data_IF_893540193787
#
_entry.id   IF_893540193787
#
_cell.length_a   1.000
_cell.length_b   1.000
_cell.length_c   1.000
_cell.angle_alpha   90.00
_cell.angle_beta   90.00
_cell.angle_gamma   90.00
#
_symmetry.space_group_name_H-M   'P 1'
#
loop_
_entity.id
_entity.type
_entity.pdbx_description
1 polymer ?
#
# COMPACT_ATOMS: atom_id res chain seq x y z
N UNK A 1 -33.56 -36.47 38.86
CA UNK A 1 -33.33 -36.03 37.46
C UNK A 1 -33.75 -34.59 37.44
N UNK A 2 -32.83 -33.15 37.66
CA UNK A 2 -33.35 -31.99 37.34
C UNK A 2 -33.28 -31.80 36.01
N UNK A 3 -34.65 -31.35 35.09
CA UNK A 3 -35.05 -30.71 34.32
C UNK A 3 -34.34 -29.20 34.21
N UNK A 4 -33.41 -29.03 33.63
CA UNK A 4 -32.21 -28.18 32.90
C UNK A 4 -32.90 -27.40 31.50
N UNK A 5 -34.30 -27.28 31.62
CA UNK A 5 -34.86 -26.42 30.55
C UNK A 5 -34.08 -24.79 30.35
N UNK A 6 -33.14 -24.43 29.38
CA UNK A 6 -32.66 -23.29 29.92
C UNK A 6 -33.88 -21.81 29.23
N UNK A 7 -33.89 -20.79 30.26
CA UNK A 7 -34.54 -19.98 29.88
C UNK A 7 -34.91 -19.45 28.31
N UNK A 8 -36.17 -18.84 28.12
CA UNK A 8 -35.87 -18.22 27.04
C UNK A 8 -35.74 -17.17 26.67
N UNK A 9 -35.41 -16.45 25.40
CA UNK A 9 -34.25 -15.71 24.98
C UNK A 9 -35.02 -14.31 25.14
N UNK A 10 -34.20 -12.93 25.10
CA UNK A 10 -35.19 -12.06 25.47
C UNK A 10 -35.72 -11.50 23.84
N UNK A 11 -36.91 -10.48 24.97
CA UNK A 11 -37.60 -10.09 23.41
C UNK A 11 -36.37 -9.68 21.92
N UNK A 12 -36.79 -9.47 21.11
CA UNK A 12 -35.84 -9.32 20.39
C UNK A 12 -34.46 -9.77 20.07
N UNK A 13 -34.40 -11.12 20.25
CA UNK A 13 -33.37 -11.77 20.05
C UNK A 13 -33.17 -12.59 18.99
N UNK A 14 -32.57 -12.17 17.98
CA UNK A 14 -32.37 -13.04 16.71
C UNK A 14 -31.38 -13.60 16.14
N UNK A 15 -31.47 -15.02 16.12
CA UNK A 15 -30.62 -15.86 15.95
C UNK A 15 -29.37 -15.42 15.01
N UNK A 16 -27.71 -15.48 15.04
CA UNK A 16 -26.78 -15.27 14.15
C UNK A 16 -27.12 -16.02 12.91
N UNK A 17 -27.80 -15.44 11.59
CA UNK A 17 -28.15 -15.75 10.54
C UNK A 17 -29.62 -15.81 9.96
N UNK A 18 -30.24 -15.21 10.91
CA UNK A 18 -31.63 -14.78 9.99
C UNK A 18 -31.52 -13.81 9.39
N UNK A 19 -30.03 -12.94 8.69
CA UNK A 19 -30.70 -11.76 8.00
C UNK A 19 -31.66 -12.44 6.90
N UNK A 20 -32.39 -11.47 6.25
CA UNK A 20 -33.32 -11.91 5.64
C UNK A 20 -32.50 -11.91 4.22
N UNK A 21 -32.23 -12.91 3.40
CA UNK A 21 -31.50 -13.05 1.97
C UNK A 21 -32.42 -11.71 0.67
N UNK A 22 -31.65 -11.05 0.94
CA UNK A 22 -32.03 -10.09 0.51
C UNK A 22 -31.52 -8.43 0.63
N UNK A 23 -30.88 -8.22 1.72
CA UNK A 23 -30.33 -6.94 2.35
C UNK A 23 -28.88 -7.29 2.15
N UNK A 24 -28.54 -6.46 1.25
CA UNK A 24 -26.77 -6.53 0.65
C UNK A 24 -26.54 -5.43 2.36
N UNK A 25 -24.87 -6.60 2.86
CA UNK A 25 -24.75 -5.36 3.87
C UNK A 25 -24.26 -4.01 3.54
N UNK A 26 -24.79 -2.98 4.46
CA UNK A 26 -23.95 -1.41 3.97
C UNK A 26 -23.09 -1.73 3.39
N UNK A 27 -22.66 -0.89 2.95
CA UNK A 27 -20.94 -0.57 1.90
C UNK A 27 -20.67 0.09 3.26
N UNK A 28 -18.79 -0.94 3.43
CA UNK A 28 -18.73 -0.59 4.85
C UNK A 28 -17.61 0.97 5.02
N UNK A 29 -18.42 1.37 5.78
CA UNK A 29 -18.30 2.96 5.75
C UNK A 29 -17.46 2.91 6.74
N UNK A 30 -16.33 3.75 6.69
CA UNK A 30 -14.97 2.85 7.29
C UNK A 30 -15.21 4.31 8.62
N UNK A 31 -15.10 3.87 10.04
CA UNK A 31 -15.09 5.00 10.67
C UNK A 31 -14.27 6.11 10.47
N UNK A 32 -14.54 6.99 10.93
CA UNK A 32 -14.01 8.60 10.89
C UNK A 32 -12.61 8.74 11.68
N UNK A 33 -11.70 9.41 10.75
CA UNK A 33 -10.77 9.39 11.14
C UNK A 33 -10.64 9.66 12.99
N UNK A 34 -9.67 9.71 13.64
CA UNK A 34 -10.14 10.31 14.73
C UNK A 34 -9.39 11.47 15.25
N UNK A 35 -9.23 12.24 13.96
CA UNK A 35 -8.38 13.39 14.11
C UNK A 35 -9.01 14.11 12.69
N UNK A 36 -9.84 15.35 12.30
CA UNK A 36 -10.05 16.09 11.52
C UNK A 36 -9.50 16.70 9.99
N UNK A 37 -8.65 15.18 9.92
CA UNK A 37 -8.41 15.33 8.62
C UNK A 37 -9.68 15.17 7.64
N UNK A 38 -9.81 16.16 6.80
CA UNK A 38 -10.95 15.47 5.74
C UNK A 38 -10.72 13.78 5.51
N UNK A 39 -12.01 13.72 5.20
CA UNK A 39 -12.68 12.44 5.05
C UNK A 39 -11.66 12.11 3.11
N UNK A 40 -10.72 11.87 3.03
CA UNK A 40 -10.15 11.68 1.91
C UNK A 40 -10.86 10.60 1.16
N UNK A 41 -11.69 11.16 -0.06
CA UNK A 41 -12.85 10.51 -0.91
C UNK A 41 -12.08 9.83 -1.64
N UNK A 42 -12.67 8.08 -1.42
CA UNK A 42 -12.41 7.38 -2.46
C UNK A 42 -12.56 8.50 -3.69
N UNK A 43 -11.29 8.35 -4.72
CA UNK A 43 -11.79 9.24 -6.12
C UNK A 43 -12.48 7.54 -6.92
N UNK A 44 -14.03 8.05 -7.49
CA UNK A 44 -14.70 7.64 -8.20
C UNK A 44 -14.07 7.00 -8.98
N UNK A 45 -13.50 5.82 -9.61
CA UNK A 45 -13.02 5.66 -10.80
C UNK A 45 -11.05 5.33 -10.76
N UNK A 46 -10.98 5.62 -9.59
CA UNK A 46 -9.45 5.39 -9.29
C UNK A 46 -9.08 3.85 -9.11
N UNK A 47 -7.18 3.37 -9.65
CA UNK A 47 -7.14 2.24 -9.08
C UNK A 47 -7.23 1.55 -8.21
N UNK A 48 -7.32 0.38 -7.64
CA UNK A 48 -7.56 -0.67 -6.61
C UNK A 48 -6.25 -0.40 -5.90
N UNK A 49 -5.30 -0.04 -5.62
CA UNK A 49 -4.13 0.96 -5.09
C UNK A 49 -4.17 2.18 -5.12
N UNK A 50 -4.05 2.48 -3.83
CA UNK A 50 -4.07 4.14 -3.54
C UNK A 50 -2.69 4.61 -2.85
N UNK A 51 -1.91 5.39 -2.72
CA UNK A 51 -0.83 5.83 -2.06
C UNK A 51 -1.18 7.45 -1.37
N UNK A 52 -1.74 7.83 -0.39
CA UNK A 52 -1.56 9.14 -0.08
C UNK A 52 -0.40 9.48 0.89
N UNK A 53 0.01 10.74 1.04
CA UNK A 53 1.60 11.28 1.79
C UNK A 53 0.91 12.75 2.03
N UNK A 54 1.19 12.85 3.45
CA UNK A 54 0.94 14.02 4.13
C UNK A 54 1.98 14.57 4.45
N UNK A 55 2.85 15.72 3.62
CA UNK A 55 3.51 16.43 3.78
C UNK A 55 3.57 17.55 5.41
N UNK A 56 4.87 17.05 6.01
CA UNK A 56 4.99 18.36 6.65
C UNK A 56 5.57 19.58 6.76
N UNK A 57 5.66 20.29 5.26
CA UNK A 57 5.38 21.19 4.98
C UNK A 57 6.75 22.09 5.27
N UNK A 58 7.60 21.88 6.36
CA UNK A 58 9.43 21.73 6.82
C UNK A 58 9.50 20.59 7.13
N UNK A 59 11.12 21.00 6.57
CA UNK A 59 12.16 19.79 7.14
C UNK A 59 13.27 20.78 7.49
N UNK A 60 14.32 19.81 8.50
CA UNK A 60 15.39 20.56 9.31
C UNK A 60 16.65 20.21 8.68
N UNK A 61 17.05 21.60 8.32
CA UNK A 61 18.22 21.52 7.00
C UNK A 61 19.36 20.71 7.58
N UNK A 62 19.86 19.84 8.44
CA UNK A 62 20.84 18.94 9.06
C UNK A 62 20.46 17.62 8.52
N UNK A 63 18.88 17.56 8.60
CA UNK A 63 18.65 16.17 8.74
C UNK A 63 19.25 15.15 7.16
N UNK A 64 19.42 15.71 5.51
CA UNK A 64 19.79 14.85 5.09
C UNK A 64 21.18 14.22 5.03
N UNK A 65 22.04 14.54 6.57
CA UNK A 65 23.14 14.11 6.10
C UNK A 65 23.41 13.35 7.71
N UNK A 66 22.36 12.83 8.15
CA UNK A 66 22.29 11.87 9.03
C UNK A 66 21.13 10.50 8.97
N UNK A 67 19.95 10.95 7.68
CA UNK A 67 18.58 10.21 7.58
C UNK A 67 19.31 8.37 6.85
N UNK A 68 20.47 8.91 6.47
CA UNK A 68 20.82 7.79 5.03
C UNK A 68 21.30 6.45 6.43
N UNK A 69 22.11 7.13 8.10
CA UNK A 69 22.47 6.36 8.56
C UNK A 69 21.24 5.33 8.97
N UNK A 70 20.80 5.99 9.89
CA UNK A 70 18.87 5.37 10.14
C UNK A 70 18.16 4.78 9.32
N UNK A 71 18.65 4.83 7.98
CA UNK A 71 17.64 4.04 7.33
C UNK A 71 18.16 2.71 6.93
N UNK A 72 19.35 2.33 7.43
CA UNK A 72 20.08 1.32 7.43
C UNK A 72 19.43 -0.21 8.17
N UNK A 73 18.61 -0.05 9.20
CA UNK A 73 17.53 -0.90 9.96
C UNK A 73 16.37 -1.20 9.03
N UNK A 74 15.74 -0.04 8.40
CA UNK A 74 14.42 -0.34 7.13
C UNK A 74 15.43 -0.98 6.06
N UNK A 75 16.78 -0.45 5.45
CA UNK A 75 16.65 -1.45 4.30
C UNK A 75 17.17 -3.21 4.50
N UNK A 76 17.58 -3.48 5.47
CA UNK A 76 18.02 -4.64 6.18
C UNK A 76 16.49 -5.69 6.27
N UNK A 77 15.40 -4.60 6.97
CA UNK A 77 14.03 -5.41 6.66
C UNK A 77 13.48 -5.44 5.55
N UNK A 78 13.49 -4.48 4.99
CA UNK A 78 12.83 -4.08 4.07
C UNK A 78 13.21 -5.15 2.14
N UNK A 79 14.77 -5.17 2.60
CA UNK A 79 15.46 -6.69 1.86
C UNK A 79 15.25 -7.72 2.26
N UNK A 80 15.11 -8.12 3.52
CA UNK A 80 14.29 -9.43 3.99
C UNK A 80 12.55 -9.59 3.59
N UNK A 81 11.95 -8.86 3.66
CA UNK A 81 10.17 -8.57 3.21
C UNK A 81 10.24 -8.86 1.91
N UNK A 82 11.35 -8.21 0.71
CA UNK A 82 11.26 -8.06 -0.28
C UNK A 82 11.93 -9.84 -1.27
N UNK A 83 12.47 -10.66 -0.21
CA UNK A 83 12.73 -11.93 -0.65
C UNK A 83 11.74 -12.50 -0.07
N UNK A 84 10.87 -12.58 0.92
CA UNK A 84 9.72 -13.13 1.06
C UNK A 84 8.59 -13.22 0.43
N UNK A 85 8.79 -11.75 -0.26
CA UNK A 85 7.67 -10.93 -0.78
C UNK A 85 7.67 -11.77 -2.50
N UNK A 86 8.67 -11.60 -2.71
CA UNK A 86 9.09 -12.25 -3.91
C UNK A 86 9.01 -13.95 -4.14
N UNK A 87 9.09 -14.56 -3.10
CA UNK A 87 9.02 -15.92 -2.81
C UNK A 87 7.40 -16.29 -3.18
N UNK A 88 6.52 -15.61 -2.24
CA UNK A 88 5.72 -15.78 -2.24
C UNK A 88 4.65 -15.18 -3.78
N UNK A 89 5.18 -14.28 -4.47
CA UNK A 89 4.65 -13.58 -5.07
C UNK A 89 4.75 -14.99 -6.51
N UNK A 90 5.82 -15.57 -6.39
CA UNK A 90 6.17 -16.99 -7.17
C UNK A 90 5.36 -18.03 -6.81
N UNK A 91 5.07 -17.93 -5.57
CA UNK A 91 4.06 -19.09 -5.64
C UNK A 91 2.29 -18.78 -5.98
N UNK A 92 2.41 -17.49 -5.57
CA UNK A 92 0.78 -17.05 -6.53
C UNK A 92 1.12 -16.94 -7.45
N UNK A 93 1.66 -16.52 -8.39
CA UNK A 93 1.70 -16.62 -9.79
C UNK A 93 1.49 -17.76 -10.33
N UNK A 94 2.48 -18.82 -9.78
CA UNK A 94 2.24 -20.92 -10.18
C UNK A 94 0.80 -21.03 -9.60
N UNK A 95 0.18 -20.84 -8.43
CA UNK A 95 -0.97 -21.13 -8.24
C UNK A 95 -2.11 -20.74 -8.76
N UNK A 96 -2.13 -19.44 -9.13
CA UNK A 96 -2.92 -18.52 -9.93
C UNK A 96 -2.96 -18.97 -11.57
N UNK A 97 -2.04 -19.10 -12.23
CA UNK A 97 -1.50 -20.10 -12.95
C UNK A 97 -2.21 -21.20 -13.60
N UNK A 98 -2.59 -22.50 -12.45
CA UNK A 98 -3.32 -23.33 -12.25
C UNK A 98 -4.27 -23.80 -11.51
N UNK A 99 -4.10 -23.22 -10.49
CA UNK A 99 -5.76 -23.21 -9.95
C UNK A 99 -6.81 -21.78 -10.27
N UNK A 100 -5.90 -20.87 -10.21
CA UNK A 100 -6.99 -19.63 -10.54
C UNK A 100 -7.76 -19.02 -9.93
N UNK A 101 -6.82 -19.08 -8.52
CA UNK A 101 -6.85 -18.64 -7.13
C UNK A 101 -5.52 -18.50 -6.44
N UNK A 102 -5.21 -17.14 -5.62
CA UNK A 102 -4.20 -16.48 -4.82
C UNK A 102 -4.70 -16.38 -3.44
N UNK A 103 -4.00 -17.79 -2.08
CA UNK A 103 -4.20 -17.74 -1.19
C UNK A 103 -4.79 -16.20 -0.56
N UNK A 104 -5.45 -15.85 0.22
CA UNK A 104 -5.56 -14.77 1.28
C UNK A 104 -4.31 -14.56 2.25
N UNK A 105 -4.14 -15.98 2.81
CA UNK A 105 -2.89 -15.73 3.48
C UNK A 105 -1.49 -14.82 2.88
N UNK A 106 -1.13 -14.98 1.22
CA UNK A 106 -0.03 -14.70 0.82
C UNK A 106 -0.32 -13.36 0.15
N UNK A 107 -1.36 -12.94 0.24
CA UNK A 107 -1.42 -11.34 0.02
C UNK A 107 -1.60 -10.39 1.21
N UNK A 108 -1.66 -11.32 1.94
CA UNK A 108 -1.65 -9.96 3.45
C UNK A 108 0.15 -9.74 3.69
N UNK A 109 0.57 -10.44 3.56
CA UNK A 109 1.90 -10.21 3.82
C UNK A 109 2.76 -9.51 2.36
N UNK A 110 2.72 -9.55 1.69
CA UNK A 110 2.71 -9.13 0.43
C UNK A 110 2.31 -7.12 0.45
N UNK A 111 0.79 -7.03 0.79
CA UNK A 111 0.61 -5.58 1.71
C UNK A 111 1.21 -5.25 2.42
N UNK A 112 1.24 -6.12 3.41
CA UNK A 112 2.44 -5.50 4.10
C UNK A 112 3.62 -5.08 3.99
N UNK A 113 4.21 -5.71 2.90
CA UNK A 113 5.39 -5.42 2.06
C UNK A 113 5.85 -4.04 0.96
N UNK A 114 4.19 -4.08 0.55
CA UNK A 114 4.00 -2.32 -0.26
C UNK A 114 3.81 -1.28 0.93
N UNK A 115 3.08 -1.99 2.31
CA UNK A 115 2.97 -0.61 3.26
C UNK A 115 4.52 -0.35 3.70
N UNK A 116 5.41 -1.10 3.77
CA UNK A 116 6.74 -0.91 4.75
C UNK A 116 7.59 -0.62 3.68
N UNK A 117 7.68 -1.06 2.20
CA UNK A 117 8.22 -0.05 0.87
C UNK A 117 7.89 1.30 0.95
N UNK A 118 6.17 1.87 1.02
CA UNK A 118 6.02 2.97 0.27
C UNK A 118 6.73 3.88 1.81
N UNK A 119 6.70 3.40 3.15
CA UNK A 119 6.77 4.15 4.40
C UNK A 119 8.56 4.49 4.16
N UNK A 120 9.05 3.38 3.89
CA UNK A 120 10.41 3.47 4.10
C UNK A 120 11.17 4.44 2.73
N UNK A 121 10.42 4.71 1.93
CA UNK A 121 10.53 5.57 0.53
C UNK A 121 10.56 6.48 1.03
N UNK A 122 9.25 7.38 1.52
CA UNK A 122 9.34 8.47 2.01
C UNK A 122 10.24 8.97 3.44
N UNK A 123 10.98 8.32 3.87
CA UNK A 123 11.87 8.75 4.86
C UNK A 123 13.32 8.54 4.51
N UNK A 124 13.38 7.24 3.34
CA UNK A 124 14.82 7.52 2.76
C UNK A 124 14.93 8.97 1.87
N UNK A 125 13.88 9.31 1.09
CA UNK A 125 13.71 10.45 0.27
C UNK A 125 13.76 11.46 1.33
N UNK A 126 13.79 11.50 2.23
CA UNK A 126 14.16 12.44 3.14
C UNK A 126 12.48 13.74 3.33
N UNK A 127 11.32 12.96 2.69
CA UNK A 127 10.24 14.00 2.74
C UNK A 127 9.68 14.05 4.27
N UNK A 128 9.84 13.22 5.48
CA UNK A 128 9.02 13.23 6.55
C UNK A 128 10.34 13.41 7.66
N UNK A 129 9.87 13.47 8.60
CA UNK A 129 10.87 13.92 10.25
C UNK A 129 11.17 12.60 11.11
N UNK A 130 9.47 12.13 10.75
CA UNK A 130 9.81 11.11 11.71
C UNK A 130 9.95 9.65 11.41
N UNK A 131 10.84 9.09 12.52
CA UNK A 131 11.78 7.81 12.31
C UNK A 131 10.02 6.98 11.87
N UNK A 132 10.42 5.89 10.69
CA UNK A 132 8.75 5.09 10.19
C UNK A 132 9.04 3.76 11.08
N UNK A 133 7.28 3.65 11.95
CA UNK A 133 7.27 2.20 12.85
C UNK A 133 7.42 0.78 11.51
N UNK A 134 8.09 0.12 12.66
CA UNK A 134 8.49 -1.61 12.53
C UNK A 134 7.27 -2.18 12.51
N UNK A 135 6.47 -2.04 11.66
CA UNK A 135 4.81 -2.93 11.28
C UNK A 135 4.36 -3.61 10.14
N UNK A 136 4.07 -4.44 10.15
CA UNK A 136 4.03 -5.56 9.36
C UNK A 136 2.51 -6.07 9.58
N UNK A 137 1.12 -5.01 9.27
CA UNK A 137 0.24 -5.36 9.21
C UNK A 137 -0.35 -6.28 7.14
N UNK A 138 -1.05 -7.43 7.89
CA UNK A 138 -1.32 -8.32 6.76
C UNK A 138 -2.99 -7.82 6.31
N UNK A 139 -3.86 -7.15 6.64
CA UNK A 139 -4.80 -6.12 6.70
C UNK A 139 -5.23 -5.51 5.67
N UNK A 140 -6.26 -6.25 4.89
CA UNK A 140 -6.24 -5.06 3.91
C UNK A 140 -6.51 -3.99 4.03
N UNK A 141 -7.84 -3.66 4.80
CA UNK A 141 -7.79 -2.05 5.61
C UNK A 141 -6.43 -1.61 5.70
N UNK A 142 -6.21 -0.38 5.43
CA UNK A 142 -4.91 0.55 5.82
C UNK A 142 -5.32 0.56 7.78
N UNK A 143 -4.47 0.11 8.97
CA UNK A 143 -4.92 0.03 10.04
C UNK A 143 -4.48 2.19 10.13
N UNK A 144 -3.85 2.49 8.95
CA UNK A 144 -3.59 4.20 9.84
C UNK A 144 -2.33 4.02 10.96
N UNK A 145 -1.35 3.29 10.94
CA UNK A 145 -0.17 3.11 11.92
C UNK A 145 0.50 4.05 11.44
N UNK A 146 0.80 4.74 10.27
CA UNK A 146 1.38 5.51 10.12
C UNK A 146 0.47 6.95 9.24
N UNK A 147 0.54 7.92 10.00
CA UNK A 147 -0.54 9.25 9.83
C UNK A 147 0.00 9.88 8.43
N UNK A 148 1.27 9.67 8.18
CA UNK A 148 2.15 10.28 7.12
C UNK A 148 1.67 9.38 6.07
N UNK A 149 2.09 8.26 5.99
CA UNK A 149 1.78 7.74 4.65
C UNK A 149 0.18 6.40 4.63
N UNK A 150 -0.06 6.20 3.79
CA UNK A 150 -1.81 5.68 3.88
C UNK A 150 -1.51 4.87 2.49
N UNK A 151 -1.45 3.41 2.71
CA UNK A 151 -1.59 2.57 1.41
C UNK A 151 -2.50 1.41 1.62
N UNK A 152 -4.33 1.90 0.83
CA UNK A 152 -5.26 1.71 0.72
C UNK A 152 -5.24 0.37 -0.77
N UNK A 153 -6.11 -0.59 -0.27
CA UNK A 153 -5.86 -1.73 -1.11
C UNK A 153 -7.03 -2.09 -1.28
N UNK A 154 -7.83 -2.10 -2.25
CA UNK A 154 -9.24 -2.68 -2.52
C UNK A 154 -9.41 -4.26 -2.70
N UNK A 155 -9.46 -5.26 -2.44
CA UNK A 155 -9.43 -6.69 -2.70
C UNK A 155 -10.31 -7.26 -4.41
N UNK A 156 -9.46 -7.15 -5.23
CA UNK A 156 -9.89 -7.33 -6.40
C UNK A 156 -10.27 -9.35 -5.84
N UNK A 157 -11.49 -9.53 -5.51
CA UNK A 157 -11.76 -10.97 -5.72
C UNK A 157 -12.05 -11.29 -6.63
N UNK A 158 -12.60 -10.93 -7.59
CA UNK A 158 -13.56 -11.86 -8.87
C UNK A 158 -12.84 -11.86 -10.09
N UNK A 159 -12.89 -12.97 -10.53
CA UNK A 159 -12.51 -13.19 -12.00
C UNK A 159 -11.33 -13.23 -12.58
N UNK A 160 -10.06 -13.97 -11.84
CA UNK A 160 -8.80 -13.54 -12.47
C UNK A 160 -8.91 -14.75 -13.35
N UNK A 161 -8.40 -13.76 -14.47
CA UNK A 161 -7.87 -14.50 -15.79
C UNK A 161 -6.56 -15.45 -15.60
N UNK A 162 -6.09 -16.16 -16.14
CA UNK A 162 -5.31 -17.32 -15.92
C UNK A 162 -4.15 -16.92 -16.72
N UNK A 163 -4.50 -16.15 -18.03
CA UNK A 163 -3.93 -15.85 -18.93
C UNK A 163 -3.07 -14.56 -18.88
N UNK A 164 -4.11 -13.65 -17.85
CA UNK A 164 -2.95 -12.66 -17.40
C UNK A 164 -2.12 -12.60 -16.64
N UNK A 165 -2.27 -13.71 -15.42
CA UNK A 165 -1.30 -14.04 -14.74
C UNK A 165 0.26 -14.46 -15.82
N UNK A 166 -0.39 -15.45 -16.61
CA UNK A 166 1.21 -15.66 -17.45
C UNK A 166 1.43 -14.69 -18.12
N UNK A 167 0.58 -14.15 -18.91
CA UNK A 167 1.45 -13.00 -19.52
C UNK A 167 2.21 -12.07 -18.86
N UNK A 168 1.84 -11.67 -17.33
CA UNK A 168 1.96 -10.76 -16.74
C UNK A 168 3.60 -9.99 -16.83
N UNK A 169 4.56 -10.86 -16.69
CA UNK A 169 6.07 -10.75 -16.93
C UNK A 169 6.04 -10.00 -18.47
N UNK A 170 5.48 -10.16 -19.22
CA UNK A 170 5.37 -9.17 -20.73
C UNK A 170 5.42 -8.36 -20.51
N UNK A 171 3.93 -8.09 -19.79
CA UNK A 171 3.36 -6.68 -19.76
C UNK A 171 4.29 -5.47 -18.72
N UNK A 172 4.97 -6.24 -17.74
CA UNK A 172 5.57 -5.44 -16.83
C UNK A 172 6.81 -4.72 -17.75
N UNK A 173 7.28 -5.47 -19.04
CA UNK A 173 8.23 -4.90 -19.81
C UNK A 173 8.07 -3.34 -20.09
N UNK A 174 6.67 -2.71 -20.58
CA UNK A 174 6.46 -1.57 -20.96
C UNK A 174 7.21 -0.94 -19.88
N UNK A 175 6.43 -1.26 -18.27
CA UNK A 175 7.20 -0.71 -16.89
C UNK A 175 8.35 -0.71 -16.62
N UNK A 176 9.16 -1.61 -17.28
CA UNK A 176 10.31 -1.72 -16.87
C UNK A 176 11.18 -0.89 -17.71
N UNK A 177 10.75 -0.48 -18.81
CA UNK A 177 11.12 0.68 -20.06
C UNK A 177 10.61 2.35 -18.93
N UNK A 178 9.57 2.56 -18.49
CA UNK A 178 9.39 3.31 -18.04
C UNK A 178 10.26 4.03 -17.04
N UNK A 179 10.55 2.73 -16.06
CA UNK A 179 11.13 2.65 -14.63
C UNK A 179 12.06 3.21 -14.61
N UNK A 180 13.20 2.87 -16.16
CA UNK A 180 14.55 3.33 -16.19
C UNK A 180 14.88 4.48 -16.56
N UNK A 181 13.62 5.68 -17.41
CA UNK A 181 13.92 6.86 -16.89
C UNK A 181 13.45 7.49 -16.01
N UNK A 182 12.84 7.10 -15.46
CA UNK A 182 11.84 7.27 -14.38
C UNK A 182 13.05 7.58 -13.21
N UNK A 183 13.71 6.23 -13.03
CA UNK A 183 15.08 6.18 -12.19
C UNK A 183 16.09 7.44 -12.03
N UNK A 184 16.31 7.86 -13.87
CA UNK A 184 17.56 8.97 -14.09
C UNK A 184 16.42 10.20 -13.14
N UNK A 185 15.48 10.51 -14.31
CA UNK A 185 14.65 11.80 -13.15
C UNK A 185 14.68 11.56 -11.92
N UNK A 186 14.52 10.55 -11.04
CA UNK A 186 14.33 10.53 -9.83
C UNK A 186 15.93 10.71 -9.11
N UNK A 187 17.05 10.06 -9.29
CA UNK A 187 18.39 10.28 -9.52
C UNK A 187 18.59 11.97 -9.42
N UNK A 188 17.76 12.92 -9.91
CA UNK A 188 18.27 14.73 -10.08
C UNK A 188 17.63 14.66 -9.20
N UNK A 189 16.21 14.71 -9.35
CA UNK A 189 15.30 15.14 -8.15
C UNK A 189 15.75 15.17 -6.89
N UNK A 190 16.35 13.80 -6.71
CA UNK A 190 16.79 13.58 -5.15
C UNK A 190 18.26 14.45 -4.98
N UNK A 191 18.99 14.39 -5.77
CA UNK A 191 20.38 15.24 -5.94
C UNK A 191 19.80 17.04 -5.24
N UNK A 192 18.49 17.46 -6.38
CA UNK A 192 18.32 18.86 -6.38
C UNK A 192 17.33 19.13 -4.76
N UNK A 193 16.84 18.18 -5.07
CA UNK A 193 15.64 18.32 -3.26
C UNK A 193 16.87 17.99 -2.06
N UNK A 194 17.90 17.32 -1.80
CA UNK A 194 18.58 17.38 -1.05
C UNK A 194 19.71 19.01 -0.85
N UNK A 195 19.91 19.61 -1.78
CA UNK A 195 20.37 20.96 -1.70
C UNK A 195 19.37 21.52 -1.29
N UNK A 196 18.09 21.60 -1.97
CA UNK A 196 16.99 22.34 -1.73
C UNK A 196 16.30 22.43 -0.31
N UNK A 197 16.46 21.29 0.53
CA UNK A 197 16.22 20.90 2.15
C UNK A 197 17.38 21.57 2.98
N UNK A 198 18.88 21.60 2.27
CA UNK A 198 19.54 21.83 3.08
C UNK A 198 19.47 23.94 2.94
N UNK A 199 19.09 24.23 2.38
CA UNK A 199 19.03 25.82 1.70
C UNK A 199 17.80 26.09 2.49
N UNK A 200 16.83 25.56 1.78
CA UNK A 200 15.58 26.25 2.14
C UNK A 200 14.62 25.76 3.35
N UNK A 201 15.06 24.45 3.62
CA UNK A 201 14.15 23.78 5.28
C UNK A 201 13.20 23.15 4.81
N UNK A 202 13.21 22.71 3.31
CA UNK A 202 12.03 22.32 2.84
C UNK A 202 12.01 21.75 1.13
N UNK A 203 10.84 20.74 0.91
CA UNK A 203 11.19 20.58 -0.61
C UNK A 203 10.45 21.68 -1.72
N UNK A 204 10.79 22.06 -2.53
CA UNK A 204 9.89 22.71 -3.49
C UNK A 204 9.07 21.69 -4.37
N UNK A 205 7.47 22.18 -4.50
CA UNK A 205 6.55 21.89 -4.31
C UNK A 205 6.70 21.08 -5.76
N UNK A 206 6.92 21.40 -7.01
CA UNK A 206 7.15 20.50 -7.63
C UNK A 206 7.59 19.22 -7.80
N UNK A 207 9.24 19.13 -7.54
CA UNK A 207 9.93 18.14 -6.90
C UNK A 207 9.64 16.98 -5.59
N UNK A 208 8.83 18.09 -4.74
CA UNK A 208 7.81 16.77 -3.83
C UNK A 208 6.56 15.82 -4.60
N UNK A 209 6.09 17.01 -5.73
CA UNK A 209 4.86 16.08 -6.28
C UNK A 209 5.12 15.40 -7.36
N UNK A 210 6.55 15.23 -8.00
CA UNK A 210 6.98 14.02 -8.64
C UNK A 210 7.55 13.08 -7.62
N UNK A 211 8.20 13.28 -6.91
CA UNK A 211 8.42 12.39 -5.31
C UNK A 211 7.19 11.41 -4.96
N UNK A 212 6.29 11.88 -4.68
CA UNK A 212 5.29 11.20 -4.64
C UNK A 212 4.20 10.57 -5.68
N UNK A 213 4.30 11.18 -6.78
CA UNK A 213 4.02 10.67 -8.11
C UNK A 213 4.60 9.72 -7.97
N UNK A 214 6.06 9.66 -7.92
CA UNK A 214 6.73 8.01 -7.96
C UNK A 214 6.30 6.88 -7.44
N UNK A 215 6.56 7.48 -5.72
CA UNK A 215 5.92 6.64 -4.50
C UNK A 215 4.48 5.70 -5.34
N UNK A 216 3.47 6.84 -5.36
CA UNK A 216 2.34 6.06 -6.34
C UNK A 216 2.11 5.44 -7.53
N UNK A 217 3.23 5.66 -8.26
CA UNK A 217 3.75 5.25 -9.39
C UNK A 217 4.25 3.32 -9.27
N UNK A 218 5.28 3.73 -8.45
CA UNK A 218 5.65 2.34 -7.88
C UNK A 218 5.36 1.27 -7.20
N UNK A 219 4.27 2.08 -6.40
CA UNK A 219 3.48 0.79 -5.87
C UNK A 219 2.25 0.16 -6.12
N UNK A 220 2.10 1.01 -7.21
CA UNK A 220 0.69 0.35 -8.27
C UNK A 220 1.74 -0.48 -8.84
N UNK A 221 2.54 -0.33 -9.48
CA UNK A 221 4.03 -1.28 -10.02
C UNK A 221 3.76 -2.20 -9.40
N UNK A 222 4.28 -2.31 -8.33
CA UNK A 222 4.66 -3.76 -7.25
C UNK A 222 3.63 -4.05 -6.94
N UNK A 223 2.47 -3.64 -6.59
CA UNK A 223 0.87 -4.10 -6.19
C UNK A 223 0.45 -4.89 -7.17
N UNK A 224 0.85 -5.08 -8.83
CA UNK A 224 0.76 -5.35 -10.55
C UNK A 224 1.49 -6.79 -9.88
N UNK A 225 2.63 -6.33 -9.65
CA UNK A 225 3.55 -7.41 -10.20
C UNK A 225 3.56 -8.53 -9.22
N UNK A 226 3.41 -8.71 -7.74
CA UNK A 226 3.12 -9.48 -6.73
C UNK A 226 1.49 -9.75 -6.74
N UNK A 227 0.67 -9.79 -7.92
CA UNK A 227 -0.44 -10.39 -7.75
C UNK A 227 -1.22 -9.78 -6.42
N UNK A 228 -1.21 -8.46 -6.35
CA UNK A 228 -2.00 -7.91 -5.37
C UNK A 228 -3.48 -7.80 -6.12
N UNK A 229 -3.12 -7.03 -7.41
CA UNK A 229 -4.54 -6.54 -8.34
C UNK A 229 -4.43 -7.27 -9.70
N UNK A 230 -5.22 -7.03 -10.34
CA UNK A 230 -5.57 -7.38 -11.40
C UNK A 230 -5.49 -6.93 -12.74
N UNK A 231 -5.62 -5.38 -12.41
CA UNK A 231 -5.70 -4.34 -13.18
C UNK A 231 -4.24 -3.62 -13.59
N UNK A 232 -3.91 -3.69 -14.97
CA UNK A 232 -3.23 -3.06 -15.57
C UNK A 232 -2.57 -1.37 -15.14
N UNK A 233 -1.40 -1.07 -14.31
CA UNK A 233 -1.36 -0.23 -13.63
C UNK A 233 -0.74 0.79 -14.97
N UNK A 234 -1.76 2.12 -14.72
CA UNK A 234 -1.82 3.51 -15.56
C UNK A 234 -0.33 3.39 -15.05
N UNK A 235 0.03 4.38 -15.85
CA UNK A 235 1.62 4.84 -16.45
C UNK A 235 1.36 6.75 -15.83
N UNK A 236 0.58 7.32 -15.24
CA UNK A 236 0.04 8.23 -15.23
C UNK A 236 0.92 8.68 -13.22
N UNK A 237 0.88 9.87 -12.95
CA UNK A 237 1.10 10.08 -11.70
C UNK A 237 0.47 10.59 -10.53
N UNK A 238 -0.58 10.41 -10.95
CA UNK A 238 -1.97 11.37 -10.05
C UNK A 238 -2.26 9.88 -9.21
#
# INVERSE_FOLDING_TARGET
MSDSTPPPPPPGYQPPGQQPYGQQPPAYQPPPPPYGAPAVASVPGGYPVSFQFASPGKIARWRPFVHWLLAIPHFIVLYVLQIVAQVLAFVAWFTGVFAGKVPEGLQGLIIATLRYSARTQTYVFFMREEYPPFTFDTQFADPGTDPRTRVEVVPAIEGRSRLSIFFRIFLLIPHAIVSFFLVIALYVVYIIGWFAVIILGRWPSGLESFMVGFIRWTTRYTAYAFLVTDDFPPFGFE
#
